data_IF_720175215112
#
_entry.id   IF_720175215112
#
_cell.length_a   1.000
_cell.length_b   1.000
_cell.length_c   1.000
_cell.angle_alpha   90.00
_cell.angle_beta   90.00
_cell.angle_gamma   90.00
#
_symmetry.space_group_name_H-M   'P 1'
#
loop_
_entity.id
_entity.type
_entity.pdbx_description
1 polymer ?
#
# COMPACT_ATOMS: atom_id res chain seq x y z
N UNK A 1 7.81 8.25 31.30
CA UNK A 1 7.34 7.89 30.50
C UNK A 1 5.71 7.80 30.04
N UNK A 2 5.83 8.69 29.01
CA UNK A 2 4.23 9.32 28.91
C UNK A 2 3.86 8.15 27.75
N UNK A 3 2.28 7.53 28.51
CA UNK A 3 1.80 7.05 27.86
C UNK A 3 1.08 7.59 26.29
N UNK A 4 1.46 8.52 25.78
CA UNK A 4 0.87 9.10 24.75
C UNK A 4 1.68 8.05 23.33
N UNK A 5 3.06 7.66 23.23
CA UNK A 5 3.51 7.14 22.09
C UNK A 5 3.08 5.21 21.58
N UNK A 6 1.81 5.31 22.23
CA UNK A 6 0.74 3.97 22.12
C UNK A 6 0.13 3.89 20.83
N UNK A 7 -0.47 4.83 20.86
CA UNK A 7 -1.33 5.29 19.57
C UNK A 7 -1.24 5.39 18.20
N UNK A 8 -0.04 4.58 17.61
CA UNK A 8 0.68 4.57 16.30
C UNK A 8 0.29 3.12 15.58
N UNK A 9 0.06 1.89 16.32
CA UNK A 9 -0.50 0.50 15.78
C UNK A 9 -1.49 0.21 15.85
N UNK A 10 -2.62 0.86 15.07
CA UNK A 10 -3.69 0.16 14.95
C UNK A 10 -4.46 0.87 14.29
N UNK A 11 -5.42 -0.33 13.06
CA UNK A 11 -6.20 0.27 12.09
C UNK A 11 -5.44 0.45 10.56
N UNK A 12 -4.44 -0.50 10.20
CA UNK A 12 -4.78 -1.59 8.58
C UNK A 12 -5.81 -1.95 8.89
N UNK A 13 -7.26 -1.32 8.55
CA UNK A 13 -8.31 -2.26 9.12
C UNK A 13 -8.39 -2.53 7.02
N UNK A 14 -8.08 -3.80 6.95
CA UNK A 14 -8.44 -4.15 5.47
C UNK A 14 -10.11 -4.25 5.50
N UNK A 15 -10.46 -3.27 4.60
CA UNK A 15 -11.68 -3.71 4.39
C UNK A 15 -12.11 -4.60 3.15
N UNK A 16 -12.54 -5.72 3.50
CA UNK A 16 -12.80 -6.88 2.73
C UNK A 16 -14.45 -6.16 2.62
N UNK A 17 -14.27 -5.34 1.72
CA UNK A 17 -15.68 -5.40 1.25
C UNK A 17 -16.24 -5.99 0.05
N UNK A 18 -17.71 -7.28 0.31
CA UNK A 18 -17.72 -7.68 -0.31
C UNK A 18 -18.42 -6.91 -1.59
N UNK A 19 -18.03 -7.91 -2.88
CA UNK A 19 -18.99 -7.47 -4.18
C UNK A 19 -19.50 -8.31 -4.88
N UNK A 20 -21.17 -7.70 -4.13
CA UNK A 20 -22.02 -8.52 -5.17
C UNK A 20 -21.88 -8.26 -6.76
N UNK A 21 -22.42 -9.19 -7.40
CA UNK A 21 -22.17 -9.02 -9.22
C UNK A 21 -22.13 -8.11 -9.90
N UNK A 22 -21.42 -7.35 -10.31
CA UNK A 22 -21.15 -6.13 -11.45
C UNK A 22 -20.18 -6.88 -12.32
N UNK A 23 -20.82 -7.16 -13.59
CA UNK A 23 -19.75 -7.41 -14.63
C UNK A 23 -18.98 -7.20 -15.32
N UNK A 24 -17.95 -7.69 -15.10
CA UNK A 24 -16.39 -7.34 -15.73
C UNK A 24 -15.75 -5.73 -15.91
N UNK A 25 -15.36 -5.45 -15.02
CA UNK A 25 -14.91 -3.98 -14.91
C UNK A 25 -13.68 -3.83 -13.81
N UNK A 26 -13.27 -5.03 -13.43
CA UNK A 26 -12.34 -5.25 -12.40
C UNK A 26 -10.95 -4.84 -12.74
N UNK A 27 -10.04 -5.06 -13.67
CA UNK A 27 -8.91 -4.08 -13.38
C UNK A 27 -9.10 -2.31 -13.40
N UNK A 28 -9.75 -1.81 -13.54
CA UNK A 28 -9.70 -0.51 -13.12
C UNK A 28 -9.47 -0.03 -11.41
N UNK A 29 -10.40 -1.04 -11.02
CA UNK A 29 -10.38 -0.91 -9.14
C UNK A 29 -8.99 -1.27 -9.16
N UNK A 30 -8.30 -2.49 -9.64
CA UNK A 30 -7.26 -2.62 -9.31
C UNK A 30 -5.89 -1.67 -9.43
N UNK A 31 -5.82 -0.61 -10.90
CA UNK A 31 -5.39 0.21 -10.47
C UNK A 31 -5.43 1.07 -9.59
N UNK A 32 -6.74 1.47 -9.07
CA UNK A 32 -6.58 2.17 -7.79
C UNK A 32 -5.91 1.98 -6.34
N UNK A 33 -5.48 1.16 -6.73
CA UNK A 33 -4.76 -0.12 -5.76
C UNK A 33 -2.91 0.61 -5.95
N UNK A 34 -2.85 0.64 -7.09
CA UNK A 34 -1.39 0.71 -8.20
C UNK A 34 -1.33 2.12 -7.46
N UNK A 35 -2.31 3.24 -7.71
CA UNK A 35 -1.74 4.69 -6.80
C UNK A 35 -2.22 5.05 -5.61
N UNK A 36 -2.74 3.69 -4.84
CA UNK A 36 -2.44 4.24 -3.41
C UNK A 36 -0.86 3.80 -3.09
N UNK A 37 -0.65 2.50 -4.01
CA UNK A 37 1.07 2.58 -3.30
C UNK A 37 1.94 3.72 -3.45
N UNK A 38 1.45 4.30 -4.93
CA UNK A 38 2.35 5.60 -4.90
C UNK A 38 2.46 6.47 -3.79
N UNK A 39 1.12 7.01 -3.74
CA UNK A 39 0.62 7.67 -2.79
C UNK A 39 1.62 7.07 -1.16
N UNK A 40 1.56 5.92 -0.57
CA UNK A 40 2.00 5.31 0.20
C UNK A 40 3.83 5.46 0.22
N UNK A 41 4.11 5.25 -0.97
CA UNK A 41 5.45 5.11 -1.20
C UNK A 41 6.08 6.90 -0.98
N UNK A 42 5.10 7.43 -1.74
CA UNK A 42 5.58 9.24 -1.20
C UNK A 42 5.42 9.63 0.27
N UNK A 43 4.62 9.03 1.03
CA UNK A 43 4.64 9.61 2.24
C UNK A 43 5.63 8.97 3.06
N UNK A 44 6.16 8.00 2.66
CA UNK A 44 6.96 7.07 3.10
C UNK A 44 8.80 7.85 3.17
N UNK A 45 8.52 8.06 1.74
CA UNK A 45 9.85 9.14 1.49
C UNK A 45 9.60 10.65 2.69
N UNK A 46 8.82 10.96 2.63
CA UNK A 46 8.83 12.68 3.20
C UNK A 46 9.11 12.16 5.09
N UNK A 47 8.42 10.71 5.57
CA UNK A 47 8.85 10.65 6.68
C UNK A 47 10.32 10.07 7.15
N UNK A 48 10.57 9.78 6.14
CA UNK A 48 11.99 9.31 5.79
C UNK A 48 12.88 10.37 5.94
N UNK A 49 12.56 11.67 5.03
CA UNK A 49 13.29 12.61 5.22
C UNK A 49 13.27 13.68 6.27
N UNK A 50 11.99 13.53 6.91
CA UNK A 50 11.65 14.03 8.48
C UNK A 50 12.36 13.21 9.58
N UNK A 51 12.76 12.00 9.69
CA UNK A 51 13.86 11.07 10.58
C UNK A 51 14.85 11.45 9.93
N UNK A 52 15.49 12.08 9.31
CA UNK A 52 16.83 12.08 8.66
C UNK A 52 17.16 11.04 8.65
N UNK A 53 16.50 10.16 7.87
CA UNK A 53 16.64 8.84 7.75
C UNK A 53 16.68 7.76 8.65
N UNK A 54 16.76 7.90 9.85
CA UNK A 54 16.92 7.20 11.02
C UNK A 54 15.38 6.36 11.55
N UNK A 55 15.10 5.51 10.57
CA UNK A 55 13.99 4.91 10.93
C UNK A 55 14.22 3.14 11.53
N UNK A 56 15.56 2.86 11.85
CA UNK A 56 15.81 1.52 12.33
C UNK A 56 15.95 0.17 11.44
N UNK A 57 15.76 1.10 10.22
CA UNK A 57 15.61 0.19 8.87
C UNK A 57 14.30 -0.32 8.21
N UNK A 58 13.16 0.09 9.08
CA UNK A 58 11.74 -0.25 9.02
C UNK A 58 11.00 0.13 7.64
N UNK A 59 11.68 1.88 7.30
CA UNK A 59 11.10 1.90 6.56
C UNK A 59 11.72 1.99 4.73
N UNK A 60 12.76 1.04 4.84
CA UNK A 60 13.67 0.51 3.56
C UNK A 60 13.14 -0.87 3.57
N UNK A 61 12.29 -1.26 4.69
CA UNK A 61 11.30 -2.86 4.26
C UNK A 61 9.90 -2.33 3.95
N UNK A 62 8.95 -1.41 4.20
CA UNK A 62 8.11 -0.67 3.95
C UNK A 62 8.01 -0.36 2.56
N UNK A 63 9.12 0.08 2.27
CA UNK A 63 9.79 0.96 0.58
C UNK A 63 9.55 -0.75 -0.22
N UNK A 64 10.18 -1.75 0.20
CA UNK A 64 10.36 -2.80 -0.28
C UNK A 64 9.06 -3.72 -0.53
N UNK A 65 8.27 -3.69 0.24
CA UNK A 65 7.02 -4.44 0.36
C UNK A 65 6.51 -3.20 -0.30
N UNK A 66 5.94 -2.60 -0.71
CA UNK A 66 5.25 -1.47 -1.53
C UNK A 66 5.81 -1.64 -3.19
N UNK A 67 7.01 -1.98 -3.08
CA UNK A 67 7.52 -2.38 -4.75
C UNK A 67 7.07 -3.69 -5.29
N UNK A 68 7.26 -4.60 -4.13
CA UNK A 68 6.66 -5.97 -4.30
C UNK A 68 5.33 -6.15 -4.26
N UNK A 69 4.35 -5.13 -3.87
CA UNK A 69 2.79 -5.06 -4.20
C UNK A 69 2.37 -4.40 -5.21
N UNK A 70 3.16 -3.14 -5.79
CA UNK A 70 3.01 -2.72 -6.83
C UNK A 70 3.47 -3.26 -8.10
N UNK A 71 4.62 -4.49 -7.91
CA UNK A 71 4.58 -5.39 -8.78
C UNK A 71 3.50 -6.62 -9.64
N UNK A 72 3.14 -7.39 -8.22
CA UNK A 72 1.77 -8.17 -7.89
C UNK A 72 0.51 -7.65 -8.67
N UNK A 73 0.47 -6.55 -8.50
CA UNK A 73 -1.20 -5.29 -9.14
C UNK A 73 -0.45 -5.45 -10.35
N UNK A 74 0.62 -5.16 -11.11
CA UNK A 74 0.49 -5.40 -12.04
C UNK A 74 0.36 -6.37 -13.49
N UNK A 75 0.64 -7.36 -12.64
CA UNK A 75 0.97 -8.18 -13.30
C UNK A 75 -0.29 -9.26 -13.05
N UNK A 76 -1.23 -8.86 -11.96
CA UNK A 76 -2.90 -9.17 -12.03
C UNK A 76 -3.76 -8.22 -12.75
N UNK A 77 -3.10 -6.95 -13.40
CA UNK A 77 -4.29 -6.33 -14.39
C UNK A 77 -3.75 -7.19 -15.44
N UNK A 78 -1.89 -7.41 -15.71
CA UNK A 78 -1.84 -8.04 -17.01
C UNK A 78 -2.90 -9.21 -17.51
N UNK A 79 -2.76 -10.22 -16.07
CA UNK A 79 -3.05 -11.62 -16.52
C UNK A 79 -4.99 -11.21 -16.62
N UNK A 80 -5.60 -9.71 -15.98
CA UNK A 80 -6.92 -9.90 -15.93
C UNK A 80 -6.98 -9.41 -17.52
N UNK A 81 -6.22 -8.97 -18.26
CA UNK A 81 -6.42 -8.25 -19.38
C UNK A 81 -6.37 -9.29 -20.57
N UNK A 82 -5.67 -10.27 -20.23
CA UNK A 82 -5.65 -11.29 -21.40
C UNK A 82 -6.48 -12.43 -21.02
N UNK A 83 -7.26 -12.49 -20.66
CA UNK A 83 -8.55 -13.77 -19.93
C UNK A 83 -9.78 -12.99 -20.26
#
# INVERSE_FOLDING_TARGET
MNKKFVAVISAISLIAGVAIGAEVRDWHEIKAADRHIDEALKELNDARAANHYDMGGHAAKAEQLLHDAKHEIHDAIESAKTH
#
